data_IF_432044583976
#
_entry.id   IF_432044583976
#
_cell.length_a   1.000
_cell.length_b   1.000
_cell.length_c   1.000
_cell.angle_alpha   90.00
_cell.angle_beta   90.00
_cell.angle_gamma   90.00
#
_symmetry.space_group_name_H-M   'P 1'
#
loop_
_entity.id
_entity.type
_entity.pdbx_description
1 polymer ?
#
# COMPACT_ATOMS: atom_id res chain seq x y z
N UNK A 1 3.96 -38.39 -34.11
CA UNK A 1 3.68 -38.76 -35.26
C UNK A 1 3.93 -39.59 -36.52
N UNK A 2 5.49 -39.65 -35.96
CA UNK A 2 6.23 -40.26 -37.28
C UNK A 2 5.78 -41.71 -37.07
N UNK A 3 5.31 -42.69 -36.23
CA UNK A 3 5.23 -43.87 -36.40
C UNK A 3 3.51 -44.74 -36.87
N UNK A 4 2.56 -43.29 -36.62
CA UNK A 4 1.28 -43.58 -37.26
C UNK A 4 1.40 -43.33 -39.29
N UNK A 5 2.68 -42.38 -39.26
CA UNK A 5 2.54 -42.11 -40.88
C UNK A 5 3.48 -43.32 -41.55
N UNK A 6 4.30 -44.45 -40.97
CA UNK A 6 4.75 -44.88 -41.37
C UNK A 6 3.96 -46.44 -41.67
N UNK A 7 2.69 -46.55 -40.66
CA UNK A 7 2.06 -47.07 -40.64
C UNK A 7 1.20 -47.30 -42.01
N UNK A 8 0.41 -45.89 -42.16
CA UNK A 8 -0.44 -45.32 -43.50
C UNK A 8 0.82 -45.63 -44.74
N UNK A 9 1.72 -45.42 -44.84
CA UNK A 9 2.42 -45.56 -45.43
C UNK A 9 2.45 -47.21 -46.32
N UNK A 10 2.86 -48.35 -45.31
CA UNK A 10 2.74 -49.19 -45.44
C UNK A 10 1.35 -49.88 -46.05
N UNK A 11 0.50 -49.73 -45.48
CA UNK A 11 -1.11 -49.93 -45.61
C UNK A 11 -1.07 -49.50 -46.95
N UNK A 12 -1.04 -48.27 -47.37
CA UNK A 12 -0.91 -47.90 -49.11
C UNK A 12 0.09 -48.58 -50.12
N UNK A 13 1.18 -48.71 -49.59
CA UNK A 13 2.44 -49.63 -50.27
C UNK A 13 1.65 -50.93 -50.18
N UNK A 14 1.10 -51.78 -49.31
CA UNK A 14 0.58 -53.15 -49.28
C UNK A 14 -0.21 -53.25 -50.41
N UNK A 15 -1.53 -52.35 -50.15
CA UNK A 15 -2.37 -52.58 -51.34
C UNK A 15 -2.24 -52.33 -52.15
N UNK A 16 -1.13 -51.29 -52.66
CA UNK A 16 -0.59 -51.74 -54.31
C UNK A 16 0.08 -52.71 -54.68
N UNK A 17 0.87 -53.24 -53.80
CA UNK A 17 1.56 -54.24 -53.99
C UNK A 17 0.75 -55.23 -54.35
N UNK A 18 -0.44 -55.56 -53.87
CA UNK A 18 -1.25 -56.47 -53.87
C UNK A 18 -2.25 -56.21 -55.05
N UNK A 19 -2.57 -55.37 -55.61
CA UNK A 19 -2.81 -54.59 -56.76
C UNK A 19 -2.14 -55.26 -57.80
N UNK A 20 -0.73 -54.47 -57.57
CA UNK A 20 0.22 -55.16 -58.78
C UNK A 20 0.17 -56.59 -58.91
N UNK A 21 0.23 -57.72 -58.30
CA UNK A 21 -0.04 -58.57 -58.24
C UNK A 21 -1.14 -59.78 -58.96
N UNK A 22 -1.97 -59.02 -59.03
CA UNK A 22 -3.36 -59.23 -59.31
C UNK A 22 -3.15 -59.76 -60.28
N UNK A 23 -2.88 -57.70 -61.01
CA UNK A 23 -2.77 -57.42 -62.32
C UNK A 23 -1.28 -58.44 -63.09
N UNK A 24 -0.36 -59.04 -62.67
CA UNK A 24 0.45 -59.68 -63.14
C UNK A 24 0.09 -61.01 -63.23
N UNK A 25 -0.29 -61.56 -62.23
CA UNK A 25 -1.43 -62.98 -61.86
C UNK A 25 -2.56 -62.80 -63.68
N UNK A 26 -3.19 -62.04 -63.72
CA UNK A 26 -4.76 -61.65 -64.52
C UNK A 26 -3.52 -62.41 -65.82
N UNK A 27 -2.72 -61.59 -65.95
CA UNK A 27 -1.51 -61.22 -67.66
C UNK A 27 -0.63 -62.47 -67.79
N UNK A 28 -0.24 -63.19 -66.52
CA UNK A 28 0.13 -64.74 -67.23
C UNK A 28 -0.79 -65.91 -67.08
N UNK A 29 -2.11 -65.88 -67.20
CA UNK A 29 -3.20 -66.67 -67.62
C UNK A 29 -3.66 -66.24 -69.32
N UNK A 30 -3.40 -65.72 -69.75
CA UNK A 30 -4.23 -65.17 -71.14
C UNK A 30 -2.94 -65.65 -71.79
N UNK A 31 -2.64 -66.80 -72.79
CA UNK A 31 -2.04 -67.24 -74.00
C UNK A 31 -2.50 -67.63 -75.37
N UNK A 32 -3.38 -67.06 -75.35
CA UNK A 32 -4.26 -67.15 -77.12
C UNK A 32 -4.45 -65.44 -77.04
N UNK A 33 -4.11 -65.12 -78.08
CA UNK A 33 -3.92 -64.15 -79.62
C UNK A 33 -5.45 -63.33 -79.62
N UNK A 34 -5.63 -61.94 -77.99
CA UNK A 34 -6.68 -61.44 -77.99
C UNK A 34 -5.89 -59.87 -77.72
N UNK A 35 -5.94 -58.96 -78.89
CA UNK A 35 -5.02 -57.44 -78.69
C UNK A 35 -6.14 -56.70 -77.64
N UNK A 36 -7.23 -56.98 -77.20
CA UNK A 36 -8.18 -56.02 -76.38
C UNK A 36 -7.85 -57.00 -75.26
N UNK A 37 -7.25 -57.81 -74.70
CA UNK A 37 -6.82 -58.36 -72.97
C UNK A 37 -5.47 -56.96 -72.98
N UNK A 38 -4.61 -57.13 -74.13
CA UNK A 38 -3.44 -56.21 -73.82
C UNK A 38 -3.79 -55.18 -73.16
N UNK A 39 -4.35 -54.15 -74.25
CA UNK A 39 -4.73 -52.25 -74.01
C UNK A 39 -5.53 -52.80 -72.58
N UNK A 40 -6.45 -53.34 -72.47
CA UNK A 40 -7.02 -53.56 -70.50
C UNK A 40 -5.86 -53.43 -69.65
N UNK A 41 -4.71 -54.38 -69.69
CA UNK A 41 -3.73 -54.67 -69.12
C UNK A 41 -3.04 -53.49 -69.04
N UNK A 42 -2.89 -52.92 -70.16
CA UNK A 42 -1.75 -51.18 -70.47
C UNK A 42 -2.68 -50.27 -69.68
N UNK A 43 -3.95 -50.05 -69.56
CA UNK A 43 -4.93 -49.03 -69.33
C UNK A 43 -4.83 -49.36 -67.58
N UNK A 44 -4.63 -50.74 -67.21
CA UNK A 44 -4.74 -50.73 -65.55
C UNK A 44 -2.99 -50.74 -64.83
N UNK A 45 -2.42 -50.72 -65.94
CA UNK A 45 -0.32 -50.57 -65.37
C UNK A 45 -0.35 -48.95 -65.52
N UNK A 46 -1.12 -47.91 -66.22
CA UNK A 46 -1.04 -46.88 -66.45
C UNK A 46 -1.79 -46.36 -65.14
N UNK A 47 -2.89 -46.52 -64.84
CA UNK A 47 -3.72 -46.36 -63.72
C UNK A 47 -2.74 -46.46 -62.44
N UNK A 48 -2.38 -47.81 -61.88
CA UNK A 48 -1.59 -48.28 -61.00
C UNK A 48 -0.48 -47.25 -60.56
N UNK A 49 0.45 -46.68 -61.65
CA UNK A 49 1.58 -45.81 -61.49
C UNK A 49 1.01 -44.30 -61.45
N UNK A 50 -0.17 -44.39 -61.97
CA UNK A 50 -0.96 -42.95 -61.41
C UNK A 50 -1.19 -43.19 -59.77
N UNK A 51 -1.79 -43.59 -59.48
CA UNK A 51 -2.02 -44.36 -57.67
C UNK A 51 -1.02 -44.26 -57.50
N UNK A 52 0.49 -44.68 -57.94
CA UNK A 52 1.93 -45.07 -57.20
C UNK A 52 2.35 -43.43 -57.17
N UNK A 53 1.99 -42.27 -57.57
CA UNK A 53 2.35 -41.27 -57.67
C UNK A 53 1.57 -40.70 -56.80
N UNK A 54 0.28 -40.91 -57.02
CA UNK A 54 -0.77 -39.94 -55.87
C UNK A 54 -0.46 -40.35 -54.32
N UNK A 55 0.10 -41.76 -54.15
CA UNK A 55 -0.14 -42.37 -52.88
C UNK A 55 1.53 -42.04 -52.37
N UNK A 56 2.49 -41.49 -53.73
CA UNK A 56 4.00 -40.56 -52.99
C UNK A 56 3.86 -39.35 -52.80
N UNK A 57 3.00 -38.68 -53.42
CA UNK A 57 3.07 -37.28 -53.44
C UNK A 57 2.28 -36.99 -51.78
N UNK A 58 1.31 -37.57 -51.77
CA UNK A 58 0.81 -37.40 -50.52
C UNK A 58 1.10 -37.95 -49.14
N UNK A 59 2.17 -39.27 -48.83
CA UNK A 59 3.31 -39.41 -48.03
C UNK A 59 4.31 -38.53 -47.74
N UNK A 60 4.96 -37.43 -48.87
CA UNK A 60 5.36 -36.40 -48.92
C UNK A 60 5.02 -35.29 -48.76
N UNK A 61 3.48 -34.84 -48.92
CA UNK A 61 2.42 -33.69 -48.29
C UNK A 61 2.34 -34.05 -46.33
N UNK A 62 2.54 -35.08 -46.48
CA UNK A 62 2.13 -35.74 -45.28
C UNK A 62 3.59 -35.52 -43.94
N UNK A 63 4.47 -35.99 -44.61
CA UNK A 63 5.86 -36.01 -43.86
C UNK A 63 5.91 -34.34 -43.74
N UNK A 64 5.78 -33.23 -44.32
CA UNK A 64 6.03 -31.93 -44.93
C UNK A 64 5.06 -31.10 -43.36
N UNK A 65 3.82 -32.09 -43.67
CA UNK A 65 2.79 -31.53 -42.62
C UNK A 65 3.05 -31.78 -40.89
N UNK A 66 3.50 -32.97 -40.85
CA UNK A 66 4.20 -33.44 -39.27
C UNK A 66 5.20 -32.54 -39.13
N UNK A 67 6.42 -32.19 -40.13
CA UNK A 67 7.64 -31.58 -39.75
C UNK A 67 7.35 -29.87 -39.16
N UNK A 68 6.24 -29.36 -40.24
CA UNK A 68 5.63 -28.22 -39.89
C UNK A 68 4.78 -27.96 -38.85
N UNK A 69 4.14 -29.01 -38.53
CA UNK A 69 3.41 -29.19 -37.06
C UNK A 69 4.40 -29.12 -35.71
N UNK A 70 5.42 -30.51 -35.81
CA UNK A 70 6.39 -30.26 -35.22
C UNK A 70 7.15 -28.75 -34.63
N UNK A 71 7.68 -28.16 -35.95
CA UNK A 71 8.19 -26.48 -35.54
C UNK A 71 7.51 -25.84 -35.28
N UNK A 72 5.89 -25.93 -35.81
CA UNK A 72 4.88 -24.56 -34.30
C UNK A 72 4.88 -25.35 -33.29
N UNK A 73 4.54 -26.45 -32.94
CA UNK A 73 4.93 -26.98 -31.06
C UNK A 73 6.07 -26.32 -30.63
N UNK A 74 7.32 -26.72 -31.76
CA UNK A 74 8.32 -26.21 -30.99
C UNK A 74 8.49 -24.83 -30.35
N UNK A 75 8.13 -23.96 -31.50
CA UNK A 75 8.04 -22.33 -31.40
C UNK A 75 7.27 -21.83 -30.51
N UNK A 76 5.72 -22.64 -30.41
CA UNK A 76 5.27 -22.06 -29.66
C UNK A 76 5.54 -22.51 -28.33
N UNK A 77 6.07 -23.36 -28.12
CA UNK A 77 6.58 -24.22 -26.58
C UNK A 77 7.77 -22.91 -26.57
N UNK A 78 8.56 -22.54 -26.81
CA UNK A 78 10.14 -22.07 -26.88
C UNK A 78 9.14 -20.14 -26.52
N UNK A 79 8.48 -20.12 -27.39
CA UNK A 79 7.56 -18.70 -27.07
C UNK A 79 6.34 -18.58 -25.42
N UNK A 80 6.04 -19.60 -25.27
CA UNK A 80 5.64 -20.20 -23.85
C UNK A 80 6.69 -19.42 -22.43
N UNK A 81 7.93 -20.56 -22.82
CA UNK A 81 8.89 -20.51 -21.68
C UNK A 81 9.54 -19.42 -21.84
N UNK A 82 10.12 -18.18 -22.82
CA UNK A 82 9.90 -17.06 -22.90
C UNK A 82 9.34 -16.16 -21.82
N UNK A 83 7.79 -16.03 -22.10
CA UNK A 83 7.02 -15.75 -21.84
C UNK A 83 6.61 -15.51 -20.18
N UNK A 84 7.22 -16.55 -19.60
CA UNK A 84 7.03 -17.29 -18.26
C UNK A 84 8.44 -17.00 -17.85
N UNK A 85 9.60 -17.40 -18.06
CA UNK A 85 10.67 -16.66 -17.78
C UNK A 85 10.81 -15.19 -17.53
N UNK A 86 10.18 -13.87 -18.70
CA UNK A 86 9.68 -12.40 -18.41
C UNK A 86 8.90 -12.15 -16.83
N UNK A 87 7.89 -13.19 -17.31
CA UNK A 87 6.69 -12.99 -15.41
C UNK A 87 7.26 -13.17 -14.67
N UNK A 88 8.29 -14.43 -14.46
CA UNK A 88 8.53 -14.92 -13.37
C UNK A 88 9.47 -13.62 -12.73
N UNK A 89 10.48 -13.15 -13.80
CA UNK A 89 11.51 -12.11 -13.67
C UNK A 89 10.45 -10.75 -13.31
N UNK A 90 9.56 -10.26 -13.77
CA UNK A 90 8.65 -9.03 -13.67
C UNK A 90 8.16 -9.55 -12.14
N UNK A 91 7.77 -10.48 -12.27
CA UNK A 91 7.18 -10.42 -10.55
C UNK A 91 8.36 -10.90 -9.84
N UNK A 92 9.47 -11.09 -9.87
CA UNK A 92 10.32 -10.74 -8.61
C UNK A 92 10.48 -9.54 -8.65
N UNK A 93 11.02 -8.69 -9.82
CA UNK A 93 11.38 -6.92 -9.59
C UNK A 93 10.26 -6.55 -9.07
N UNK A 94 8.24 -6.81 -9.14
CA UNK A 94 7.72 -6.32 -8.54
C UNK A 94 7.57 -6.40 -6.53
N UNK A 95 8.22 -8.21 -6.46
CA UNK A 95 8.22 -8.46 -4.51
C UNK A 95 9.29 -7.31 -3.96
N UNK A 96 10.64 -7.08 -5.13
CA UNK A 96 11.26 -6.56 -4.37
C UNK A 96 11.00 -4.62 -4.36
N UNK A 97 10.35 -4.22 -5.28
CA UNK A 97 9.73 -2.94 -4.79
C UNK A 97 8.96 -2.71 -3.69
N UNK A 98 7.75 -3.63 -4.12
CA UNK A 98 7.13 -3.71 -2.86
C UNK A 98 7.84 -3.52 -1.29
N UNK A 99 8.54 -4.64 -1.43
CA UNK A 99 9.24 -5.06 -0.14
C UNK A 99 10.43 -3.27 0.36
N UNK A 100 10.78 -2.82 -0.63
CA UNK A 100 11.17 -1.19 -0.90
C UNK A 100 10.38 -0.31 -0.43
N UNK A 101 9.30 -0.14 -0.83
CA UNK A 101 8.31 0.52 -0.52
C UNK A 101 7.56 0.70 0.96
N UNK A 102 7.52 -0.80 1.43
CA UNK A 102 7.42 -0.92 2.62
C UNK A 102 8.35 -0.11 3.47
N UNK A 103 9.67 -0.73 3.00
CA UNK A 103 10.83 -0.14 4.32
C UNK A 103 10.85 1.02 4.26
N UNK A 104 10.82 1.76 3.14
CA UNK A 104 10.78 3.83 3.43
C UNK A 104 9.48 4.18 3.61
N UNK A 105 8.01 3.69 3.65
CA UNK A 105 7.19 3.71 4.15
C UNK A 105 7.32 3.55 6.21
N UNK A 106 7.94 2.85 6.68
CA UNK A 106 8.43 2.71 7.65
C UNK A 106 9.11 3.64 8.14
N UNK A 107 10.06 3.94 7.28
CA UNK A 107 10.88 5.19 7.75
C UNK A 107 10.50 6.38 7.72
N UNK A 108 9.74 6.65 6.86
CA UNK A 108 9.09 7.85 6.96
C UNK A 108 8.30 8.11 8.05
N UNK A 109 7.15 7.16 8.44
CA UNK A 109 6.68 6.83 10.14
C UNK A 109 7.55 7.65 10.84
N UNK A 110 8.68 6.66 11.15
CA UNK A 110 10.12 7.03 11.84
C UNK A 110 10.19 8.49 11.71
N UNK A 111 10.38 8.67 11.03
CA UNK A 111 11.07 10.55 10.50
C UNK A 111 9.90 11.39 10.69
N UNK A 112 8.53 10.76 10.72
CA UNK A 112 7.40 12.31 10.93
C UNK A 112 7.29 11.87 12.40
N UNK A 113 7.21 10.93 13.23
CA UNK A 113 7.24 10.66 14.58
C UNK A 113 7.92 11.53 14.99
N UNK A 114 9.62 11.29 14.94
CA UNK A 114 10.64 12.42 15.22
C UNK A 114 10.90 13.70 15.02
N UNK A 115 10.18 13.94 13.49
CA UNK A 115 9.64 15.63 13.97
C UNK A 115 8.73 16.76 14.97
N UNK A 116 7.79 15.76 14.78
CA UNK A 116 6.90 15.74 16.17
C UNK A 116 7.42 16.13 17.44
N UNK A 117 7.98 15.41 17.69
CA UNK A 117 9.06 14.92 19.33
C UNK A 117 9.93 16.39 18.77
N UNK A 118 10.81 17.04 17.87
CA UNK A 118 11.36 17.70 18.13
C UNK A 118 10.23 19.13 17.94
N UNK A 119 9.42 19.09 17.17
CA UNK A 119 8.46 20.44 17.00
C UNK A 119 8.00 20.89 18.41
N UNK A 120 7.82 19.81 19.22
CA UNK A 120 7.04 19.87 20.69
C UNK A 120 8.14 20.73 21.52
N UNK A 121 9.38 19.90 21.01
CA UNK A 121 10.71 20.78 21.91
C UNK A 121 10.68 21.90 21.32
N UNK A 122 10.73 22.48 20.08
CA UNK A 122 10.71 23.85 19.96
C UNK A 122 10.13 24.65 20.79
N UNK A 123 8.69 24.36 20.59
CA UNK A 123 7.56 24.29 21.25
C UNK A 123 8.01 24.82 22.75
N UNK A 124 8.35 24.39 23.81
CA UNK A 124 8.99 24.17 25.43
C UNK A 124 9.85 25.05 25.16
N UNK A 125 10.89 25.06 24.22
CA UNK A 125 11.98 26.15 24.36
C UNK A 125 11.97 27.64 24.12
N UNK A 126 10.88 27.80 23.18
CA UNK A 126 10.34 28.95 22.94
C UNK A 126 9.45 29.29 24.22
N UNK A 127 8.48 28.62 24.82
CA UNK A 127 7.89 29.58 25.51
C UNK A 127 8.74 29.59 27.05
N UNK A 128 9.88 29.05 27.46
CA UNK A 128 11.18 28.99 28.10
C UNK A 128 11.86 30.19 27.87
N UNK A 129 11.81 30.80 26.59
CA UNK A 129 12.78 31.60 26.09
C UNK A 129 11.74 32.87 26.39
N UNK A 130 10.74 33.07 26.05
CA UNK A 130 9.40 34.10 26.20
C UNK A 130 9.00 34.58 27.48
N UNK A 131 9.43 33.16 28.32
CA UNK A 131 9.27 33.32 30.21
C UNK A 131 10.64 33.97 30.63
N UNK A 132 11.73 34.02 30.06
CA UNK A 132 12.92 34.36 30.26
C UNK A 132 13.60 35.43 30.37
N UNK A 133 13.12 36.31 28.58
CA UNK A 133 12.86 37.60 28.33
C UNK A 133 11.96 38.48 29.21
N UNK A 134 10.34 38.20 29.41
CA UNK A 134 10.03 38.38 30.49
C UNK A 134 10.54 39.14 31.61
N UNK A 135 11.17 38.33 32.31
CA UNK A 135 11.91 38.29 33.49
C UNK A 135 13.18 39.02 33.38
N UNK A 136 13.65 38.97 32.56
CA UNK A 136 14.93 39.57 32.01
C UNK A 136 14.39 41.46 32.15
N UNK A 137 13.42 41.94 31.26
CA UNK A 137 12.49 42.98 30.87
C UNK A 137 12.13 43.71 32.70
N UNK A 138 11.66 42.63 33.31
CA UNK A 138 11.23 42.92 34.74
C UNK A 138 12.40 43.49 35.61
N UNK A 139 13.77 42.83 35.49
CA UNK A 139 14.72 42.94 36.29
C UNK A 139 15.25 44.44 36.02
N UNK A 140 14.86 44.40 34.79
CA UNK A 140 15.88 45.43 33.78
C UNK A 140 15.17 46.82 34.19
N UNK A 141 13.87 46.86 33.71
CA UNK A 141 12.77 47.65 34.67
C UNK A 141 12.73 48.18 35.86
N UNK A 142 13.55 47.38 36.85
CA UNK A 142 13.75 47.49 38.38
C UNK A 142 15.15 48.58 38.40
N UNK A 143 16.33 47.84 38.23
CA UNK A 143 17.55 48.60 37.74
C UNK A 143 17.16 49.67 37.18
N UNK A 144 16.53 50.09 36.24
CA UNK A 144 16.10 51.32 35.98
C UNK A 144 15.48 52.44 37.04
N UNK A 145 14.64 52.11 37.47
CA UNK A 145 13.66 52.38 38.82
C UNK A 145 14.97 52.95 40.33
N UNK A 146 15.15 51.69 40.36
CA UNK A 146 16.80 51.82 41.55
C UNK A 146 17.66 53.19 41.11
N UNK A 147 17.97 53.00 40.03
CA UNK A 147 19.25 53.71 39.22
C UNK A 147 18.82 55.55 39.41
N UNK A 148 17.07 55.65 38.91
CA UNK A 148 17.17 56.50 39.18
C UNK A 148 16.79 56.71 40.43
N UNK A 149 15.99 56.08 41.57
CA UNK A 149 15.61 56.69 42.78
C UNK A 149 17.22 56.80 43.72
N UNK A 150 18.62 56.11 43.22
CA UNK A 150 19.79 56.35 43.83
C UNK A 150 19.97 57.58 43.13
N UNK A 151 20.04 57.98 41.93
CA UNK A 151 20.56 59.82 41.59
C UNK A 151 19.95 60.82 42.30
N UNK A 152 18.42 60.44 42.66
CA UNK A 152 17.22 61.20 43.38
C UNK A 152 18.03 61.44 44.85
N UNK A 153 18.80 60.70 44.85
CA UNK A 153 19.22 60.62 46.51
C UNK A 153 20.82 61.58 46.72
N UNK A 154 21.04 60.68 45.68
CA UNK A 154 22.47 61.16 45.56
C UNK A 154 22.42 62.78 45.39
N UNK A 155 21.42 63.44 44.68
CA UNK A 155 21.19 64.71 44.20
C UNK A 155 21.11 65.49 45.41
N UNK A 156 19.96 65.19 46.45
CA UNK A 156 20.06 65.65 47.92
C UNK A 156 20.97 65.66 48.52
N UNK A 157 21.53 64.30 48.71
CA UNK A 157 22.76 64.34 49.67
C UNK A 157 23.71 65.69 49.20
N UNK A 158 23.90 65.71 48.12
CA UNK A 158 24.60 66.88 47.57
C UNK A 158 24.19 68.02 47.74
N UNK A 159 23.19 68.80 47.68
CA UNK A 159 22.27 69.41 47.85
C UNK A 159 22.60 69.98 49.60
N UNK A 160 22.75 68.77 50.48
CA UNK A 160 22.63 69.08 51.95
C UNK A 160 23.79 68.91 52.44
N UNK A 161 24.84 68.76 51.64
CA UNK A 161 26.31 68.97 51.65
C UNK A 161 26.62 70.67 51.55
N UNK A 162 26.00 70.80 50.36
CA UNK A 162 26.39 72.13 50.57
C UNK A 162 25.73 73.54 50.52
N UNK A 163 24.34 73.23 51.28
CA UNK A 163 23.63 73.98 51.85
C UNK A 163 23.58 73.95 53.78
N UNK A 164 23.62 72.99 54.13
CA UNK A 164 23.66 72.33 55.55
C UNK A 164 21.68 72.19 56.06
N UNK A 165 21.17 71.91 55.01
CA UNK A 165 19.64 71.64 55.24
C UNK A 165 19.04 70.71 53.91
N UNK A 166 18.55 69.56 54.86
CA UNK A 166 17.94 68.34 54.37
C UNK A 166 16.92 69.23 53.60
N UNK A 167 16.54 69.54 51.73
CA UNK A 167 15.42 69.39 51.04
C UNK A 167 14.98 68.02 50.74
N UNK A 168 14.03 67.07 51.34
CA UNK A 168 13.51 66.42 50.84
C UNK A 168 12.56 66.13 50.28
N UNK A 169 11.90 67.80 50.30
CA UNK A 169 10.68 67.71 49.40
C UNK A 169 10.96 67.74 48.21
N UNK A 170 11.67 68.05 47.77
CA UNK A 170 11.83 67.29 46.07
C UNK A 170 11.91 65.83 45.19
N UNK A 171 12.21 65.27 46.50
CA UNK A 171 12.23 63.39 46.06
C UNK A 171 11.36 62.89 46.12
N UNK A 172 10.85 62.48 45.16
CA UNK A 172 9.93 61.60 44.51
C UNK A 172 10.65 60.04 44.40
N UNK A 173 10.77 59.41 45.21
CA UNK A 173 10.89 57.87 45.06
C UNK A 173 9.88 57.07 44.17
N UNK A 174 10.32 55.88 43.44
CA UNK A 174 9.46 55.49 42.46
C UNK A 174 9.06 54.46 43.95
N UNK A 175 7.38 54.04 43.63
CA UNK A 175 6.80 52.89 44.81
C UNK A 175 7.05 51.91 44.24
N UNK A 176 7.76 50.96 44.85
CA UNK A 176 7.75 49.63 44.30
C UNK A 176 6.21 49.48 44.75
N UNK A 177 5.25 48.57 43.96
CA UNK A 177 4.50 47.79 43.75
C UNK A 177 4.52 46.07 44.92
N UNK A 178 3.73 46.09 45.35
CA UNK A 178 2.99 44.75 46.33
C UNK A 178 3.78 43.42 45.13
N UNK A 179 3.02 43.33 44.42
CA UNK A 179 3.32 42.33 43.46
C UNK A 179 4.30 42.74 42.53
N UNK A 180 5.45 43.51 42.77
CA UNK A 180 6.62 43.31 42.30
C UNK A 180 7.48 42.86 43.10
N UNK A 181 7.36 42.99 44.61
CA UNK A 181 8.58 42.64 45.81
C UNK A 181 8.47 41.18 45.54
N UNK A 182 6.60 40.70 45.96
CA UNK A 182 6.26 38.96 46.37
C UNK A 182 6.40 38.41 45.05
N UNK A 183 5.92 38.71 43.92
CA UNK A 183 5.23 38.09 42.62
C UNK A 183 3.79 38.15 42.94
N UNK A 184 3.37 38.35 41.67
CA UNK A 184 1.94 37.88 41.53
C UNK A 184 1.63 36.56 42.58
N UNK A 185 0.20 37.04 42.86
CA UNK A 185 0.03 35.89 44.18
C UNK A 185 -0.74 34.81 43.34
N UNK A 186 0.73 33.59 42.94
CA UNK A 186 -0.66 32.62 42.27
C UNK A 186 -1.32 31.97 42.54
N UNK A 187 -2.75 32.22 42.39
CA UNK A 187 -3.73 31.04 42.33
C UNK A 187 -3.17 29.87 42.55
N UNK A 188 -3.03 28.78 43.94
CA UNK A 188 -2.43 27.78 44.76
C UNK A 188 -2.72 27.24 42.88
N UNK A 189 -1.96 26.74 42.92
CA UNK A 189 -1.78 25.80 41.43
C UNK A 189 -2.38 24.37 42.20
N UNK A 190 -3.73 23.90 41.67
CA UNK A 190 -4.42 22.71 41.78
C UNK A 190 -3.12 21.36 41.73
N UNK A 191 -2.94 20.72 42.92
CA UNK A 191 -2.32 19.67 43.15
C UNK A 191 -2.28 19.08 42.01
N UNK A 192 -1.62 18.53 40.98
CA UNK A 192 -2.06 17.31 40.07
C UNK A 192 -2.60 16.00 40.15
N UNK A 193 -2.60 15.67 41.65
CA UNK A 193 -3.61 14.91 42.44
C UNK A 193 -5.20 15.61 42.26
N UNK A 194 -5.68 16.72 42.31
CA UNK A 194 -6.47 17.08 42.31
C UNK A 194 -7.22 17.10 40.86
N UNK A 195 -6.16 17.62 39.95
CA UNK A 195 -6.60 17.16 38.52
C UNK A 195 -6.83 16.34 38.28
N UNK A 196 -6.38 14.56 38.45
CA UNK A 196 -7.15 13.66 38.75
C UNK A 196 -8.04 13.14 38.88
N UNK A 197 -8.28 13.93 40.41
CA UNK A 197 -9.28 13.48 41.04
C UNK A 197 -10.60 14.28 40.51
N UNK A 198 -10.49 15.60 39.43
CA UNK A 198 -11.46 15.65 39.07
C UNK A 198 -11.65 15.47 37.32
N UNK A 199 -10.50 14.90 36.89
CA UNK A 199 -10.42 13.59 35.73
C UNK A 199 -11.48 12.41 35.90
N UNK A 200 -11.63 11.70 37.11
CA UNK A 200 -11.99 11.19 37.80
C UNK A 200 -13.38 11.54 37.63
N UNK A 201 -13.78 12.32 38.62
CA UNK A 201 -15.11 12.37 38.87
C UNK A 201 -16.09 13.44 37.60
N UNK A 202 -15.84 13.54 36.74
CA UNK A 202 -16.03 13.83 35.19
C UNK A 202 -16.06 12.79 34.45
N UNK A 203 -14.99 11.31 34.59
CA UNK A 203 -15.31 10.16 34.35
C UNK A 203 -16.77 9.39 34.46
N UNK A 204 -17.10 9.39 35.76
CA UNK A 204 -17.80 9.14 36.93
C UNK A 204 -19.04 9.47 36.19
N UNK A 205 -19.10 11.20 36.80
CA UNK A 205 -20.31 11.57 35.92
C UNK A 205 -21.06 11.58 34.41
N UNK A 206 -19.98 11.04 33.61
CA UNK A 206 -20.11 10.58 32.01
C UNK A 206 -20.90 8.79 32.37
N UNK A 207 -20.30 8.12 33.03
CA UNK A 207 -20.80 7.12 33.32
C UNK A 207 -22.52 7.18 33.79
N UNK A 208 -22.67 8.04 34.69
CA UNK A 208 -23.93 8.11 35.80
C UNK A 208 -24.73 8.77 34.45
N UNK A 209 -24.69 9.43 33.71
CA UNK A 209 -25.48 9.93 32.51
C UNK A 209 -26.06 9.03 31.61
N UNK A 210 -25.01 7.87 30.83
CA UNK A 210 -25.43 6.67 30.58
C UNK A 210 -26.49 5.97 30.74
N UNK A 211 -25.82 5.43 32.06
CA UNK A 211 -26.64 4.70 33.20
C UNK A 211 -28.22 5.34 33.24
N UNK A 212 -28.31 6.46 33.80
CA UNK A 212 -29.54 7.04 34.04
C UNK A 212 -30.32 7.32 32.27
N UNK A 213 -29.82 7.32 31.23
CA UNK A 213 -30.10 7.46 29.93
C UNK A 213 -30.85 6.28 29.61
N UNK A 214 -30.10 4.89 29.99
CA UNK A 214 -30.60 3.42 29.89
C UNK A 214 -31.91 3.06 30.54
N UNK A 215 -31.81 3.48 32.10
CA UNK A 215 -32.72 3.67 32.96
C UNK A 215 -33.99 4.08 32.01
N UNK A 216 -33.63 5.15 31.70
CA UNK A 216 -34.88 5.92 30.89
C UNK A 216 -35.71 5.41 29.73
N UNK A 217 -34.63 4.34 28.51
CA UNK A 217 -35.22 3.58 28.26
C UNK A 217 -35.98 2.41 28.66
N UNK A 218 -35.72 2.19 29.26
CA UNK A 218 -35.82 0.92 29.79
C UNK A 218 -37.39 0.94 30.64
N UNK A 219 -37.17 2.16 31.07
CA UNK A 219 -38.75 2.61 31.90
C UNK A 219 -40.18 2.68 30.71
N UNK A 220 -39.25 3.46 29.43
CA UNK A 220 -40.08 3.68 28.60
C UNK A 220 -40.85 2.36 27.64
N UNK A 221 -40.13 1.19 27.28
CA UNK A 221 -40.05 0.35 26.84
C UNK A 221 -40.75 -0.40 27.86
N UNK A 222 -40.65 -0.76 29.34
CA UNK A 222 -41.72 -0.81 30.20
C UNK A 222 -43.34 -0.55 30.22
N UNK A 223 -43.14 0.78 29.79
CA UNK A 223 -44.83 1.76 30.06
C UNK A 223 -45.07 0.95 28.56
N UNK A 224 -44.73 0.87 27.09
CA UNK A 224 -45.29 0.72 26.54
C UNK A 224 -45.69 -0.65 25.92
N UNK A 225 -44.83 -1.91 26.70
CA UNK A 225 -45.63 -3.38 27.14
C UNK A 225 -46.70 -3.21 27.66
N UNK A 226 -46.62 -2.47 28.95
CA UNK A 226 -47.80 -2.26 29.83
C UNK A 226 -48.64 -1.84 29.03
N UNK A 227 -48.90 -0.67 28.44
CA UNK A 227 -50.00 -0.28 27.43
C UNK A 227 -50.25 -1.36 25.88
N UNK A 228 -49.45 -2.21 25.70
CA UNK A 228 -49.99 -3.29 24.82
C UNK A 228 -50.46 -4.49 25.26
N UNK A 229 -50.70 -4.30 26.92
CA UNK A 229 -51.28 -5.68 27.54
C UNK A 229 -52.40 -4.80 28.10
N UNK A 230 -52.76 -3.80 27.92
CA UNK A 230 -53.60 -3.46 28.36
C UNK A 230 -54.58 -3.41 27.45
N UNK A 231 -54.22 -3.32 25.45
CA UNK A 231 -55.09 -3.33 24.65
C UNK A 231 -55.40 -4.86 24.44
N UNK A 232 -54.72 -5.82 24.61
CA UNK A 232 -55.18 -7.38 24.59
C UNK A 232 -56.29 -7.71 25.09
N UNK A 233 -56.58 -7.10 26.28
CA UNK A 233 -57.28 -7.67 27.44
C UNK A 233 -59.01 -6.70 26.97
N UNK A 234 -59.12 -5.92 25.95
CA UNK A 234 -60.12 -5.12 26.03
C UNK A 234 -61.07 -6.11 24.72
#
# INVERSE_FOLDING_TARGET
>A
MQGLLGEFKNLYEGRLGKLKAKIKADSTLEHDDNSYSTEIIQNYEAQVKVYESYVKDLGEQNEVLVQTVEQLESEANDRVNSLEAKLNKAVSTAKECNQKAKGYEVELQSAVSAKRKHEDIIGDLQDRYRRLERRYNEVEDNRAALEHDLHSLVTVISIARRTGRWQLEAVKLRKVDFNRVFGESTPLKQSPKIQELNAEINQKSLAIGQLQAELGAVRADYDQLLATSTDIMK
#
